data_IF_459312166597
#
_entry.id   IF_459312166597
#
_cell.length_a   1.000
_cell.length_b   1.000
_cell.length_c   1.000
_cell.angle_alpha   90.00
_cell.angle_beta   90.00
_cell.angle_gamma   90.00
#
_symmetry.space_group_name_H-M   'P 1'
#
loop_
_entity.id
_entity.type
_entity.pdbx_description
1 polymer ?
#
# COMPACT_ATOMS: atom_id res chain seq x y z
N UNK A 1 -20.18 -21.64 -16.34
CA UNK A 1 -21.37 -21.26 -15.22
C UNK A 1 -22.43 -21.15 -16.21
N UNK A 2 -23.59 -21.68 -16.19
CA UNK A 2 -25.02 -21.43 -17.16
C UNK A 2 -25.36 -19.80 -17.32
N UNK A 3 -24.76 -19.59 -16.15
CA UNK A 3 -24.74 -17.34 -16.24
C UNK A 3 -25.41 -16.51 -17.32
N UNK A 4 -26.38 -16.20 -17.58
CA UNK A 4 -26.99 -15.58 -18.86
C UNK A 4 -26.39 -13.84 -18.23
N UNK A 5 -26.40 -13.22 -17.10
CA UNK A 5 -26.28 -12.07 -16.73
C UNK A 5 -25.08 -10.93 -16.98
N UNK A 6 -24.11 -11.68 -17.33
CA UNK A 6 -22.90 -11.15 -17.50
C UNK A 6 -21.89 -11.18 -16.65
N UNK A 7 -22.05 -11.78 -15.50
CA UNK A 7 -21.10 -11.93 -14.21
C UNK A 7 -20.62 -13.21 -14.10
N UNK A 8 -19.24 -13.23 -13.89
CA UNK A 8 -18.32 -14.01 -14.16
C UNK A 8 -18.10 -14.43 -13.00
N UNK A 9 -17.70 -15.82 -12.35
CA UNK A 9 -16.88 -16.09 -11.30
C UNK A 9 -15.89 -16.97 -11.80
N UNK A 10 -14.70 -16.75 -11.28
CA UNK A 10 -13.77 -17.23 -11.78
C UNK A 10 -13.10 -17.68 -10.17
N UNK A 11 -12.48 -19.02 -10.32
CA UNK A 11 -11.98 -19.59 -8.58
C UNK A 11 -10.68 -19.50 -8.76
N UNK A 12 -10.12 -18.60 -8.56
CA UNK A 12 -8.53 -18.03 -8.28
C UNK A 12 -8.24 -19.09 -6.91
N UNK A 13 -6.49 -19.47 -7.22
CA UNK A 13 -5.88 -20.28 -6.41
C UNK A 13 -5.79 -19.76 -4.99
N UNK A 14 -5.67 -20.09 -3.53
CA UNK A 14 -5.46 -19.29 -2.43
C UNK A 14 -3.73 -19.08 -2.56
N UNK A 15 -3.28 -18.52 -1.24
CA UNK A 15 -1.65 -18.31 -1.24
C UNK A 15 -0.81 -19.48 -0.52
N UNK A 16 -1.96 -20.47 -0.92
CA UNK A 16 -0.85 -21.63 -0.34
C UNK A 16 -0.87 -22.36 -1.55
N UNK A 17 -1.52 -22.63 -2.64
CA UNK A 17 -1.64 -22.94 -3.88
C UNK A 17 -0.67 -22.35 -4.81
N UNK A 18 -0.39 -21.58 -4.90
CA UNK A 18 0.74 -20.47 -5.50
C UNK A 18 1.85 -19.96 -5.06
N UNK A 19 3.14 -19.95 -5.77
CA UNK A 19 4.46 -19.45 -5.67
C UNK A 19 4.86 -18.14 -5.82
N UNK A 20 5.71 -17.44 -5.22
CA UNK A 20 5.85 -16.04 -5.62
C UNK A 20 6.73 -15.26 -4.50
N UNK A 21 6.42 -13.84 -4.75
CA UNK A 21 7.04 -13.42 -3.86
C UNK A 21 5.81 -12.50 -3.42
N UNK A 22 6.31 -11.98 -1.78
CA UNK A 22 5.43 -10.81 -1.12
C UNK A 22 6.21 -9.90 -0.46
N UNK A 23 5.86 -8.77 -0.12
CA UNK A 23 6.95 -7.57 0.61
C UNK A 23 5.27 -7.74 1.87
N UNK A 24 6.76 -7.67 2.84
CA UNK A 24 6.08 -7.72 4.64
C UNK A 24 6.24 -5.97 4.54
N UNK A 25 5.43 -5.10 5.51
CA UNK A 25 5.16 -4.20 5.73
C UNK A 25 6.86 -3.27 6.74
N UNK A 26 7.33 -4.24 7.22
CA UNK A 26 8.62 -3.95 7.63
C UNK A 26 9.67 -4.13 6.25
N UNK A 27 8.97 -4.20 5.23
CA UNK A 27 9.61 -3.96 3.46
C UNK A 27 10.41 -4.91 3.05
N UNK A 28 10.92 -6.05 4.15
CA UNK A 28 11.23 -7.32 3.61
C UNK A 28 10.19 -8.10 2.29
N UNK A 29 11.07 -8.46 1.48
CA UNK A 29 9.89 -9.41 0.58
C UNK A 29 10.55 -10.65 0.26
N UNK A 30 9.58 -11.79 0.57
CA UNK A 30 9.75 -13.33 0.75
C UNK A 30 9.57 -13.76 -0.11
N UNK A 31 10.20 -14.96 -0.71
CA UNK A 31 9.64 -15.97 -1.66
C UNK A 31 9.02 -16.91 -0.90
N UNK A 32 7.82 -17.38 -1.45
CA UNK A 32 6.80 -18.30 -0.98
C UNK A 32 6.69 -19.19 -1.73
N UNK A 33 6.94 -20.68 -1.72
CA UNK A 33 6.78 -21.66 -1.96
C UNK A 33 5.06 -22.33 -1.93
N UNK A 34 4.92 -22.90 -3.35
CA UNK A 34 3.49 -23.48 -3.74
C UNK A 34 3.31 -24.81 -2.22
N UNK A 35 2.35 -25.01 -1.43
CA UNK A 35 2.19 -26.11 -0.40
C UNK A 35 1.02 -27.01 -0.64
N UNK A 36 0.24 -27.16 -1.52
CA UNK A 36 -0.30 -27.97 -1.95
C UNK A 36 -0.98 -27.66 -3.68
N UNK A 37 -1.39 -28.43 -4.54
CA UNK A 37 -1.75 -27.99 -5.62
C UNK A 37 -2.98 -27.41 -5.74
N UNK A 38 -3.45 -26.62 -6.30
CA UNK A 38 -4.71 -25.52 -7.06
C UNK A 38 -6.10 -26.66 -6.87
N UNK A 39 -6.85 -26.68 -6.01
CA UNK A 39 -7.80 -27.59 -5.32
C UNK A 39 -9.04 -27.28 -6.85
N UNK A 40 -9.96 -28.24 -6.75
CA UNK A 40 -10.77 -28.19 -7.84
C UNK A 40 -10.38 -27.77 -9.38
N UNK A 41 -10.99 -26.66 -9.78
CA UNK A 41 -11.03 -25.89 -10.73
C UNK A 41 -9.91 -24.96 -10.60
N UNK A 42 -9.60 -24.39 -9.50
CA UNK A 42 -9.18 -23.30 -9.23
C UNK A 42 -8.09 -23.15 -10.24
N UNK A 43 -7.21 -21.97 -10.04
CA UNK A 43 -6.02 -21.55 -10.81
C UNK A 43 -5.17 -20.19 -10.30
N UNK A 44 -3.79 -20.58 -10.31
CA UNK A 44 -3.50 -18.69 -9.30
C UNK A 44 -3.74 -17.86 -10.84
N UNK A 45 -3.45 -16.89 -10.33
CA UNK A 45 -4.29 -15.33 -10.69
C UNK A 45 -3.59 -15.03 -12.17
N UNK A 46 -2.04 -15.57 -12.26
CA UNK A 46 -0.83 -15.12 -13.45
C UNK A 46 -1.53 -16.40 -14.75
N UNK A 47 -1.98 -17.18 -14.36
CA UNK A 47 -2.81 -18.62 -15.31
C UNK A 47 -4.05 -17.79 -15.86
N UNK A 48 -4.82 -17.35 -14.87
CA UNK A 48 -6.06 -16.81 -15.68
C UNK A 48 -6.06 -15.94 -16.39
N UNK A 49 -5.34 -15.00 -16.22
CA UNK A 49 -4.71 -13.25 -16.71
C UNK A 49 -4.38 -14.25 -18.26
N UNK A 50 -3.17 -15.33 -18.69
CA UNK A 50 -2.88 -15.60 -19.48
C UNK A 50 -3.85 -16.26 -19.89
N UNK A 51 -4.65 -16.75 -19.70
CA UNK A 51 -5.81 -17.82 -20.43
C UNK A 51 -6.72 -16.29 -20.76
N UNK A 52 -6.96 -15.73 -20.13
CA UNK A 52 -7.97 -14.30 -20.69
C UNK A 52 -6.70 -13.36 -21.65
N UNK A 53 -5.47 -13.47 -21.97
CA UNK A 53 -4.52 -13.10 -22.83
C UNK A 53 -4.65 -13.96 -24.17
N UNK A 54 -4.53 -15.08 -24.01
CA UNK A 54 -4.98 -16.10 -25.08
C UNK A 54 -6.32 -15.90 -25.74
N UNK A 55 -7.40 -16.35 -24.70
CA UNK A 55 -8.76 -15.77 -25.30
C UNK A 55 -8.83 -14.67 -26.68
N UNK A 56 -8.28 -13.66 -26.10
CA UNK A 56 -8.40 -11.99 -26.38
C UNK A 56 -7.22 -11.67 -27.78
N UNK A 57 -6.24 -12.78 -27.61
CA UNK A 57 -5.30 -12.66 -29.04
C UNK A 57 -3.91 -11.83 -28.61
N UNK A 58 -3.79 -11.38 -27.40
CA UNK A 58 -2.67 -10.65 -26.81
C UNK A 58 -1.81 -11.26 -25.84
N UNK A 59 -1.85 -12.69 -26.32
CA UNK A 59 -0.86 -13.57 -24.69
C UNK A 59 0.50 -13.36 -25.47
N UNK A 60 1.50 -13.40 -26.61
CA UNK A 60 2.45 -12.94 -26.75
C UNK A 60 3.29 -11.58 -26.32
N UNK A 61 2.09 -10.66 -26.37
CA UNK A 61 3.00 -9.89 -25.97
C UNK A 61 2.66 -9.89 -24.62
N UNK A 62 1.45 -10.11 -24.08
CA UNK A 62 1.65 -10.42 -22.65
C UNK A 62 3.03 -11.32 -21.97
N UNK A 63 3.38 -12.24 -22.44
CA UNK A 63 4.06 -12.87 -21.97
C UNK A 63 5.74 -13.05 -22.80
N UNK A 64 5.51 -11.38 -23.29
CA UNK A 64 6.96 -11.12 -24.26
C UNK A 64 8.38 -11.93 -23.74
N UNK A 65 8.38 -11.23 -22.29
CA UNK A 65 9.89 -11.60 -21.35
C UNK A 65 9.52 -12.78 -20.75
N UNK A 66 8.32 -13.59 -20.57
CA UNK A 66 7.66 -14.29 -19.42
C UNK A 66 7.85 -15.92 -20.19
N UNK A 67 8.62 -16.39 -19.78
CA UNK A 67 8.41 -18.21 -20.05
C UNK A 67 6.56 -18.75 -19.53
N UNK A 68 6.11 -19.50 -20.42
CA UNK A 68 5.41 -20.11 -20.10
C UNK A 68 5.66 -21.52 -20.61
N UNK A 69 5.52 -22.18 -19.22
CA UNK A 69 5.15 -24.12 -19.45
C UNK A 69 3.81 -24.40 -18.70
N UNK A 70 3.39 -25.28 -19.76
CA UNK A 70 1.97 -25.81 -19.28
C UNK A 70 0.39 -24.62 -18.97
N UNK A 71 0.84 -23.88 -19.80
CA UNK A 71 -0.45 -22.27 -19.75
C UNK A 71 -0.22 -21.65 -18.47
N UNK A 72 0.73 -21.78 -18.31
CA UNK A 72 1.22 -21.39 -16.52
C UNK A 72 2.45 -20.33 -16.78
N UNK A 73 2.36 -18.61 -16.81
CA UNK A 73 3.25 -17.60 -17.08
C UNK A 73 4.62 -18.04 -16.02
N UNK A 74 5.22 -17.77 -16.06
CA UNK A 74 6.41 -18.35 -15.10
C UNK A 74 7.01 -16.91 -14.04
N UNK A 75 6.16 -17.21 -12.78
CA UNK A 75 6.14 -16.36 -11.61
C UNK A 75 7.96 -15.21 -11.11
N UNK A 76 8.59 -16.43 -11.70
CA UNK A 76 10.22 -15.90 -11.39
C UNK A 76 10.47 -14.91 -12.59
N UNK A 77 10.22 -15.39 -13.94
CA UNK A 77 10.34 -14.36 -14.67
C UNK A 77 9.64 -13.02 -14.66
N UNK A 78 7.84 -13.04 -14.13
CA UNK A 78 7.69 -11.47 -13.68
C UNK A 78 8.10 -10.99 -12.48
N UNK A 79 8.78 -11.40 -11.59
CA UNK A 79 9.52 -11.12 -10.58
C UNK A 79 10.88 -9.87 -11.63
N UNK A 80 11.52 -11.06 -12.00
CA UNK A 80 12.45 -10.18 -13.06
C UNK A 80 12.50 -8.66 -14.10
N UNK A 81 10.94 -9.24 -13.93
CA UNK A 81 10.57 -8.17 -15.06
C UNK A 81 10.27 -6.80 -14.18
N UNK A 82 9.56 -6.75 -13.49
CA UNK A 82 8.77 -6.21 -12.55
C UNK A 82 10.02 -5.12 -12.10
N UNK A 83 11.75 -5.75 -11.57
CA UNK A 83 12.96 -5.29 -11.61
C UNK A 83 12.87 -4.44 -12.76
N UNK A 84 13.04 -4.87 -13.58
CA UNK A 84 13.70 -4.31 -14.82
C UNK A 84 12.85 -2.97 -15.12
N UNK A 85 11.62 -2.56 -14.40
CA UNK A 85 10.89 -1.59 -14.43
C UNK A 85 10.75 -0.33 -13.20
N UNK A 86 11.41 -1.25 -12.32
CA UNK A 86 11.42 -0.33 -11.03
C UNK A 86 12.70 0.41 -10.54
N UNK A 87 13.83 0.33 -11.41
CA UNK A 87 15.12 1.37 -10.86
C UNK A 87 14.60 2.78 -9.85
N UNK A 88 13.57 3.29 -10.57
CA UNK A 88 13.28 4.34 -9.47
C UNK A 88 13.16 4.51 -7.76
N UNK A 89 12.14 3.67 -8.05
CA UNK A 89 11.91 2.88 -6.32
C UNK A 89 13.26 2.06 -5.18
N UNK A 90 13.49 1.67 -6.30
CA UNK A 90 15.04 0.77 -5.81
C UNK A 90 14.03 -0.55 -5.82
N UNK A 91 13.25 -1.05 -6.34
CA UNK A 91 12.88 -2.70 -6.45
C UNK A 91 13.90 -3.75 -7.38
N UNK A 92 14.89 -3.54 -7.82
CA UNK A 92 15.54 -4.21 -8.97
C UNK A 92 16.73 -5.04 -8.44
N UNK A 93 16.89 -4.82 -7.06
CA UNK A 93 17.96 -6.07 -6.85
C UNK A 93 17.33 -7.29 -6.39
N UNK A 94 16.39 -7.35 -5.78
CA UNK A 94 15.45 -8.81 -5.61
C UNK A 94 15.70 -9.59 -6.45
N UNK A 95 16.16 -10.44 -6.82
CA UNK A 95 15.97 -11.59 -7.99
C UNK A 95 15.17 -12.84 -6.77
N UNK A 96 14.61 -13.86 -7.55
CA UNK A 96 13.98 -14.93 -6.96
C UNK A 96 15.36 -16.18 -6.73
N UNK A 97 16.37 -16.43 -7.47
CA UNK A 97 17.18 -16.75 -6.97
C UNK A 97 17.94 -16.29 -5.03
N UNK A 98 18.23 -14.67 -4.86
CA UNK A 98 18.73 -14.50 -3.92
C UNK A 98 17.14 -14.28 -2.60
N UNK A 99 16.29 -14.54 -3.39
CA UNK A 99 15.13 -14.62 -2.12
C UNK A 99 14.70 -15.76 -1.66
N UNK A 100 14.79 -16.68 -2.75
CA UNK A 100 15.03 -18.00 -2.39
C UNK A 100 15.64 -18.77 -0.91
N UNK A 101 16.90 -18.04 -1.58
CA UNK A 101 18.40 -18.50 -0.65
C UNK A 101 18.31 -17.94 0.73
N UNK A 102 17.65 -16.26 0.75
CA UNK A 102 17.25 -16.07 2.19
C UNK A 102 16.05 -17.41 2.66
N UNK A 103 15.45 -17.20 2.31
CA UNK A 103 13.97 -18.53 2.72
C UNK A 103 14.46 -19.54 3.52
N UNK A 104 15.54 -20.16 2.57
CA UNK A 104 16.23 -21.62 2.55
C UNK A 104 17.22 -21.58 3.98
N UNK A 105 17.88 -20.38 4.03
CA UNK A 105 18.78 -20.25 5.02
C UNK A 105 18.44 -19.02 6.81
N UNK A 106 16.80 -18.95 6.41
CA UNK A 106 16.32 -18.15 7.65
C UNK A 106 17.40 -17.88 8.67
N UNK A 107 17.74 -18.70 9.50
CA UNK A 107 18.38 -19.41 10.00
C UNK A 107 19.66 -18.63 10.51
N UNK A 108 20.64 -17.87 9.42
CA UNK A 108 21.74 -16.99 9.10
C UNK A 108 21.89 -15.54 9.60
N UNK A 109 20.80 -15.27 9.85
CA UNK A 109 19.95 -13.43 9.93
C UNK A 109 19.58 -13.67 11.39
N UNK A 110 20.58 -12.18 12.23
CA UNK A 110 19.67 -11.88 13.17
C UNK A 110 18.84 -11.39 13.54
N UNK A 111 18.01 -12.37 14.50
CA UNK A 111 16.64 -11.83 14.40
C UNK A 111 16.04 -10.39 14.89
N UNK A 112 17.02 -9.46 15.38
CA UNK A 112 17.10 -7.89 15.86
C UNK A 112 17.83 -7.40 14.78
N UNK A 113 18.80 -7.61 13.82
CA UNK A 113 19.14 -6.34 12.98
C UNK A 113 18.48 -6.75 11.46
N UNK A 114 18.37 -8.24 11.53
CA UNK A 114 18.11 -8.75 9.98
C UNK A 114 19.20 -9.29 9.63
N UNK A 115 20.20 -8.78 9.95
CA UNK A 115 21.67 -8.99 9.02
C UNK A 115 22.26 -10.35 9.14
N UNK A 116 22.53 -10.74 7.96
CA UNK A 116 23.23 -12.01 8.04
C UNK A 116 24.75 -11.70 8.27
N UNK A 117 25.17 -13.04 9.43
CA UNK A 117 27.04 -12.81 10.19
C UNK A 117 27.64 -13.34 9.17
N UNK A 118 27.26 -14.54 8.35
CA UNK A 118 27.77 -14.84 7.16
C UNK A 118 26.80 -16.79 7.02
N UNK A 119 27.02 -16.81 5.70
CA UNK A 119 26.30 -18.34 5.63
C UNK A 119 26.18 -18.61 3.74
N UNK A 120 26.14 -19.42 3.16
CA UNK A 120 26.25 -19.94 1.98
C UNK A 120 25.03 -21.29 2.28
N UNK A 121 24.10 -20.17 1.02
CA UNK A 121 22.58 -21.46 0.48
C UNK A 121 23.45 -22.91 -0.54
N UNK A 122 23.37 -23.71 0.56
CA UNK A 122 24.04 -25.29 -0.17
C UNK A 122 23.46 -25.65 -1.37
N UNK A 123 22.35 -25.65 -1.89
CA UNK A 123 21.67 -25.56 -3.48
C UNK A 123 22.38 -24.64 -4.62
N UNK A 124 22.66 -23.42 -4.22
CA UNK A 124 23.08 -22.32 -5.18
C UNK A 124 24.56 -22.13 -5.11
N UNK A 125 24.63 -22.30 -3.82
CA UNK A 125 26.21 -21.59 -3.43
C UNK A 125 26.30 -19.90 -2.96
N UNK A 126 25.25 -18.87 -3.21
CA UNK A 126 25.61 -17.90 -2.82
C UNK A 126 24.90 -17.80 -1.81
N UNK A 127 26.11 -16.86 -1.25
CA UNK A 127 26.62 -15.82 0.02
C UNK A 127 25.87 -15.23 0.21
N UNK A 128 25.66 -15.30 1.80
CA UNK A 128 24.44 -14.77 2.27
C UNK A 128 25.47 -12.78 3.27
N UNK A 129 26.57 -13.54 3.48
CA UNK A 129 27.30 -12.12 4.66
C UNK A 129 27.04 -10.68 4.16
N UNK A 130 26.19 -10.72 5.42
CA UNK A 130 26.29 -8.98 5.40
C UNK A 130 24.62 -8.36 4.33
N UNK A 131 23.72 -9.21 4.24
CA UNK A 131 22.69 -9.28 3.58
C UNK A 131 21.79 -8.72 4.73
N UNK A 132 20.33 -8.34 4.63
CA UNK A 132 19.38 -7.99 5.51
C UNK A 132 18.33 -9.08 4.74
N UNK A 133 17.80 -9.49 5.92
CA UNK A 133 16.47 -10.76 5.40
C UNK A 133 15.14 -9.91 4.69
N UNK A 134 15.44 -11.19 3.82
CA UNK A 134 14.29 -10.49 2.69
C UNK A 134 14.54 -8.68 1.88
N UNK A 135 15.90 -8.35 1.57
CA UNK A 135 16.35 -7.84 0.63
C UNK A 135 15.35 -6.30 0.84
N UNK A 136 15.34 -5.53 1.95
CA UNK A 136 14.62 -5.00 2.51
C UNK A 136 14.31 -3.71 0.93
N UNK A 137 13.37 -2.80 1.10
CA UNK A 137 13.60 -1.54 0.62
C UNK A 137 14.09 -0.24 0.69
N UNK A 138 14.57 0.33 0.43
CA UNK A 138 15.21 0.28 -0.94
C UNK A 138 16.33 -0.93 -1.10
N UNK A 139 16.62 -2.03 -2.41
CA UNK A 139 17.47 -2.34 -3.02
C UNK A 139 18.08 -2.11 -4.27
N UNK A 140 18.65 -1.39 -4.09
CA UNK A 140 19.42 -0.81 -5.82
C UNK A 140 20.26 -1.97 -6.44
N UNK A 141 20.35 -1.48 -7.89
CA UNK A 141 21.26 -2.29 -8.88
C UNK A 141 20.46 -3.92 -9.34
N UNK A 142 21.31 -4.30 -10.44
CA UNK A 142 21.05 -5.51 -10.63
C UNK A 142 21.41 -6.33 -9.80
N UNK A 143 20.51 -7.80 -9.40
CA UNK A 143 20.73 -8.50 -8.95
C UNK A 143 22.73 -9.27 -8.33
N UNK A 144 22.94 -8.70 -9.50
CA UNK A 144 24.61 -8.84 -9.29
C UNK A 144 25.80 -8.19 -8.65
N UNK A 145 24.93 -6.50 -8.35
CA UNK A 145 25.24 -5.54 -7.90
C UNK A 145 25.34 -5.85 -5.99
N UNK A 146 24.54 -7.28 -5.77
CA UNK A 146 24.22 -7.29 -4.37
C UNK A 146 24.16 -6.56 -2.86
N UNK A 147 23.25 -5.32 -3.78
CA UNK A 147 23.23 -4.42 -2.91
C UNK A 147 22.22 -5.10 -1.33
N UNK A 148 22.27 -4.92 0.02
CA UNK A 148 21.69 -5.84 0.66
C UNK A 148 20.63 -5.82 1.39
N UNK A 149 19.80 -4.52 0.88
CA UNK A 149 18.45 -3.65 1.16
C UNK A 149 19.07 -3.04 2.02
N UNK A 150 17.88 -1.72 2.60
CA UNK A 150 18.16 -0.77 3.50
C UNK A 150 16.74 -0.93 4.29
N UNK A 151 17.39 -1.36 5.25
CA UNK A 151 16.09 -1.29 6.90
C UNK A 151 16.19 -0.25 7.10
N UNK A 152 16.76 0.11 7.78
CA UNK A 152 16.56 1.55 7.65
C UNK A 152 17.32 3.02 6.99
N UNK A 153 15.96 3.69 6.55
CA UNK A 153 16.29 5.07 5.20
C UNK A 153 17.46 6.07 6.29
N UNK A 154 18.17 6.52 5.19
CA UNK A 154 18.34 7.60 5.83
C UNK A 154 19.71 8.09 7.19
N UNK A 155 20.16 6.26 6.88
CA UNK A 155 21.15 6.30 7.95
C UNK A 155 22.58 6.36 7.18
N UNK A 156 23.08 7.55 7.48
CA UNK A 156 24.25 8.17 6.89
C UNK A 156 25.75 7.73 7.47
N UNK A 157 25.53 6.80 8.98
CA UNK A 157 26.41 5.96 9.70
C UNK A 157 27.01 5.38 8.56
N UNK A 158 26.32 4.36 7.71
CA UNK A 158 26.66 3.46 7.04
C UNK A 158 27.14 3.77 5.40
N UNK A 159 27.65 2.82 5.19
CA UNK A 159 27.81 2.53 3.58
C UNK A 159 26.68 2.77 2.99
N UNK A 160 26.63 3.01 2.25
CA UNK A 160 24.93 2.69 0.87
C UNK A 160 25.05 1.14 0.60
N UNK A 161 26.28 0.46 -0.07
CA UNK A 161 26.30 -0.72 -0.27
C UNK A 161 26.17 -1.50 0.97
N UNK A 162 25.94 -0.76 1.98
CA UNK A 162 25.65 -1.62 3.55
C UNK A 162 24.38 -1.26 3.87
N UNK A 163 23.68 -0.74 3.26
CA UNK A 163 22.17 -0.36 3.74
C UNK A 163 21.80 0.95 4.06
N UNK A 164 22.90 1.67 3.79
CA UNK A 164 22.85 2.55 4.65
C UNK A 164 22.53 4.01 3.49
N UNK A 165 22.14 5.32 3.78
CA UNK A 165 21.87 6.14 2.85
C UNK A 165 21.36 7.40 3.41
N UNK A 166 21.00 8.64 2.40
CA UNK A 166 21.18 10.15 2.49
C UNK A 166 19.49 10.33 2.12
N UNK A 167 19.32 11.31 2.74
CA UNK A 167 17.74 11.86 1.53
C UNK A 167 17.75 12.50 0.33
N UNK A 168 16.55 12.46 -0.27
CA UNK A 168 16.69 12.00 -2.03
C UNK A 168 16.31 13.82 -2.28
N UNK A 169 17.11 14.19 -3.24
CA UNK A 169 17.07 15.53 -4.25
C UNK A 169 15.87 15.31 -5.24
N UNK A 170 15.05 15.27 -4.56
CA UNK A 170 13.71 14.82 -5.43
C UNK A 170 12.69 16.31 -6.17
N UNK A 171 12.81 17.23 -4.99
CA UNK A 171 12.38 18.98 -5.28
C UNK A 171 12.89 19.83 -5.96
N UNK A 172 13.79 19.31 -6.91
CA UNK A 172 14.57 20.31 -7.38
C UNK A 172 15.98 21.10 -6.44
N UNK A 173 16.72 21.31 -6.79
CA UNK A 173 17.94 21.56 -6.10
C UNK A 173 18.06 23.29 -4.86
N UNK A 174 17.07 23.88 -5.57
CA UNK A 174 17.12 25.35 -5.17
C UNK A 174 15.50 25.68 -4.61
N UNK A 175 15.13 26.73 -4.20
CA UNK A 175 13.76 27.11 -3.78
C UNK A 175 13.83 28.47 -3.18
N UNK A 176 13.31 29.37 -3.70
CA UNK A 176 13.24 31.25 -3.02
C UNK A 176 14.64 31.53 -3.15
N UNK A 177 16.06 31.08 -3.98
CA UNK A 177 17.06 31.23 -4.02
C UNK A 177 17.97 30.61 -2.33
N UNK A 178 17.18 29.66 -1.84
CA UNK A 178 17.52 28.69 -1.17
C UNK A 178 17.95 27.51 -1.67
N UNK A 179 19.31 26.86 -1.38
CA UNK A 179 19.76 25.68 -1.61
C UNK A 179 18.68 24.30 -1.08
N UNK A 180 18.18 23.62 -1.53
CA UNK A 180 17.21 22.35 -1.35
C UNK A 180 18.43 21.23 -1.02
N UNK A 181 19.78 21.29 -1.56
CA UNK A 181 21.12 20.41 -1.00
C UNK A 181 21.69 20.32 0.24
N UNK A 182 21.59 19.05 0.55
CA UNK A 182 22.35 19.09 1.83
C UNK A 182 23.49 19.80 1.90
N UNK A 183 23.80 20.13 3.30
CA UNK A 183 25.29 20.83 4.00
C UNK A 183 26.24 20.10 4.09
N UNK A 184 27.49 20.45 3.71
CA UNK A 184 28.64 19.98 4.22
C UNK A 184 28.82 19.38 5.11
N UNK A 185 29.27 18.36 4.93
CA UNK A 185 29.53 16.77 6.36
C UNK A 185 28.22 16.10 6.01
N UNK A 186 26.78 16.16 5.38
CA UNK A 186 26.18 15.41 5.44
C UNK A 186 25.68 14.85 4.46
N UNK A 187 27.09 13.61 4.59
CA UNK A 187 26.93 12.47 3.30
C UNK A 187 26.82 11.13 4.07
N UNK A 188 26.38 10.13 3.10
CA UNK A 188 26.78 8.44 3.81
C UNK A 188 28.36 8.22 4.29
N UNK A 189 28.63 7.92 4.81
CA UNK A 189 29.43 7.06 5.07
C UNK A 189 30.54 6.53 3.71
N UNK A 190 31.69 7.05 3.92
CA UNK A 190 32.64 6.81 2.54
C UNK A 190 32.29 7.06 1.47
N UNK A 191 31.38 7.56 1.28
CA UNK A 191 30.64 8.58 -0.01
C UNK A 191 31.88 9.58 -0.55
N UNK A 192 32.18 9.76 -2.01
CA UNK A 192 33.38 10.86 -2.56
C UNK A 192 32.53 12.45 -2.56
N UNK A 193 31.52 12.23 -2.09
CA UNK A 193 30.92 13.35 -2.56
C UNK A 193 30.68 13.59 -0.70
N UNK A 194 31.02 14.52 0.06
CA UNK A 194 31.08 14.91 1.36
C UNK A 194 30.30 16.26 1.39
N UNK A 195 29.27 16.12 0.57
CA UNK A 195 28.09 17.54 0.22
C UNK A 195 26.50 17.24 -0.37
N UNK A 196 26.40 18.02 -0.46
CA UNK A 196 24.56 18.10 -0.94
C UNK A 196 24.56 18.10 -2.74
N UNK A 197 24.15 17.16 -3.25
CA UNK A 197 24.39 16.67 -5.13
C UNK A 197 23.07 16.59 -5.77
N UNK A 198 22.70 16.70 -6.88
CA UNK A 198 21.29 16.32 -7.52
C UNK A 198 21.74 15.08 -7.91
N UNK A 199 20.41 14.44 -8.20
CA UNK A 199 20.15 13.58 -9.22
C UNK A 199 21.25 13.22 -10.22
N UNK A 200 21.89 11.62 -10.10
CA UNK A 200 23.13 12.14 -11.21
C UNK A 200 22.28 11.59 -12.56
N UNK A 201 22.73 11.78 -13.64
CA UNK A 201 22.76 11.58 -14.67
C UNK A 201 24.36 11.45 -15.87
N UNK A 202 23.70 11.59 -17.09
CA UNK A 202 25.12 11.51 -17.76
C UNK A 202 25.95 12.74 -17.88
N UNK A 203 25.54 13.56 -17.81
CA UNK A 203 26.34 14.94 -17.66
C UNK A 203 26.89 15.00 -16.29
N UNK A 204 26.41 14.80 -15.52
CA UNK A 204 27.25 14.87 -13.91
C UNK A 204 28.11 13.68 -14.13
N UNK A 205 27.71 12.74 -14.54
CA UNK A 205 29.22 11.76 -14.41
C UNK A 205 30.05 11.99 -15.40
N UNK A 206 29.42 12.70 -16.64
CA UNK A 206 30.93 13.57 -17.14
C UNK A 206 31.99 14.70 -16.54
N UNK A 207 31.19 15.27 -15.52
CA UNK A 207 31.41 16.64 -15.08
C UNK A 207 32.35 15.62 -14.27
N UNK A 208 32.08 14.81 -13.59
CA UNK A 208 32.96 14.31 -12.02
C UNK A 208 34.50 13.31 -12.67
N UNK A 209 34.12 13.20 -14.11
CA UNK A 209 34.92 12.22 -14.79
C UNK A 209 34.74 10.72 -14.10
N UNK A 210 33.28 10.17 -13.98
CA UNK A 210 32.94 8.97 -13.48
C UNK A 210 32.30 8.20 -14.46
N UNK A 211 32.00 9.05 -15.31
CA UNK A 211 31.67 8.29 -17.00
C UNK A 211 32.51 7.49 -17.20
N UNK A 212 34.06 7.46 -16.89
CA UNK A 212 34.49 6.07 -17.87
C UNK A 212 34.93 4.88 -16.88
N UNK A 213 34.12 4.82 -15.90
CA UNK A 213 34.12 3.40 -14.96
C UNK A 213 32.82 2.79 -15.38
N UNK A 214 32.11 3.28 -16.14
CA UNK A 214 31.19 2.87 -16.83
C UNK A 214 31.47 1.84 -18.15
N UNK A 215 30.89 0.49 -18.31
CA UNK A 215 31.28 -0.15 -19.47
C UNK A 215 31.07 0.10 -21.06
N UNK A 216 31.29 -0.19 -21.77
CA UNK A 216 31.04 0.05 -23.26
C UNK A 216 29.48 0.01 -23.86
N UNK A 217 29.22 -0.97 -23.14
CA UNK A 217 27.77 -1.31 -23.45
C UNK A 217 26.81 -0.06 -22.73
N UNK A 218 27.32 -0.05 -21.31
CA UNK A 218 26.22 0.70 -19.91
C UNK A 218 26.70 2.06 -20.70
N UNK A 219 27.89 2.26 -20.86
CA UNK A 219 27.62 3.76 -21.74
C UNK A 219 27.27 3.86 -22.73
N UNK A 220 26.58 3.20 -23.46
CA UNK A 220 25.44 3.21 -24.68
C UNK A 220 24.39 3.18 -24.53
N UNK A 221 23.91 2.68 -23.22
CA UNK A 221 22.83 2.47 -23.04
C UNK A 221 22.30 3.77 -21.60
N UNK A 222 23.44 4.60 -21.35
CA UNK A 222 23.40 5.41 -20.04
C UNK A 222 23.77 6.59 -21.19
N UNK A 223 24.13 7.22 -22.17
CA UNK A 223 24.21 7.94 -22.87
C UNK A 223 22.70 8.77 -22.86
N UNK A 224 22.61 10.17 -22.55
CA UNK A 224 21.63 11.74 -23.05
C UNK A 224 20.68 11.14 -21.91
N UNK A 225 20.75 9.77 -20.62
CA UNK A 225 19.99 9.37 -19.45
C UNK A 225 20.33 10.14 -18.44
N UNK A 226 19.17 9.49 -17.64
CA UNK A 226 19.50 9.84 -16.04
C UNK A 226 19.71 8.40 -15.53
N UNK A 227 19.78 8.38 -14.02
CA UNK A 227 19.91 7.11 -13.41
C UNK A 227 18.56 6.57 -13.47
N UNK A 228 17.59 6.64 -13.47
CA UNK A 228 15.91 6.36 -13.59
C UNK A 228 15.83 6.02 -14.99
N UNK A 229 16.57 5.91 -16.14
CA UNK A 229 16.28 5.92 -17.31
C UNK A 229 17.35 5.10 -18.23
N UNK A 230 18.38 4.97 -17.51
CA UNK A 230 19.72 4.57 -17.71
C UNK A 230 19.25 2.44 -17.28
N UNK A 231 18.56 1.42 -18.17
CA UNK A 231 18.39 0.65 -18.21
C UNK A 231 19.67 -0.36 -18.38
N UNK A 232 20.87 -0.25 -18.06
CA UNK A 232 21.65 -0.61 -18.03
C UNK A 232 21.76 -0.77 -16.08
N UNK A 233 21.65 -0.01 -15.45
CA UNK A 233 21.68 0.14 -14.32
C UNK A 233 23.62 0.35 -13.85
N UNK A 234 23.83 0.96 -15.18
CA UNK A 234 25.63 1.37 -14.52
C UNK A 234 25.64 2.56 -14.04
N UNK A 235 24.71 3.67 -14.21
CA UNK A 235 24.93 5.00 -13.40
C UNK A 235 24.43 4.80 -11.95
N UNK A 236 24.01 3.69 -11.74
CA UNK A 236 23.58 3.54 -10.29
C UNK A 236 24.68 2.61 -9.73
N UNK A 237 25.24 1.82 -10.60
CA UNK A 237 26.40 0.80 -10.23
C UNK A 237 27.46 1.68 -9.97
N UNK A 238 28.01 2.43 -10.72
CA UNK A 238 29.13 3.41 -10.53
C UNK A 238 28.54 4.68 -9.45
N UNK A 239 27.82 5.37 -8.94
CA UNK A 239 27.69 6.01 -7.89
C UNK A 239 27.42 5.49 -6.76
N UNK A 240 27.18 4.83 -6.13
CA UNK A 240 26.77 3.57 -5.29
C UNK A 240 27.79 2.64 -4.88
N UNK A 241 28.44 2.17 -5.62
CA UNK A 241 29.54 1.03 -5.95
C UNK A 241 30.72 1.46 -5.62
N UNK A 242 31.22 2.50 -6.58
CA UNK A 242 32.45 2.83 -7.20
C UNK A 242 32.57 4.31 -6.17
N UNK A 243 31.49 5.53 -6.19
CA UNK A 243 31.87 6.01 -5.21
C UNK A 243 30.91 6.63 -4.19
N UNK A 244 30.19 5.80 -3.42
CA UNK A 244 29.72 5.64 -2.25
C UNK A 244 28.25 6.91 -2.08
N UNK A 245 27.68 7.38 -3.30
CA UNK A 245 26.81 7.92 -3.34
C UNK A 245 25.69 7.41 -3.70
N UNK A 246 24.32 7.90 -3.62
CA UNK A 246 23.04 7.67 -3.63
C UNK A 246 22.99 8.04 -4.76
N UNK A 247 22.10 7.30 -6.29
CA UNK A 247 22.00 8.03 -7.63
C UNK A 247 21.05 8.94 -7.35
N UNK A 248 19.86 9.46 -6.56
CA UNK A 248 18.81 9.94 -6.60
C UNK A 248 19.26 11.33 -5.59
N UNK A 249 20.36 11.16 -6.11
CA UNK A 249 21.20 13.08 -4.83
C UNK A 249 21.45 13.01 -3.20
N UNK A 250 21.42 14.08 -3.04
CA UNK A 250 21.44 14.31 -1.55
C UNK A 250 21.25 15.92 -1.55
N UNK A 251 20.23 15.68 -0.52
CA UNK A 251 19.07 16.96 -0.38
C UNK A 251 18.82 16.97 1.14
N UNK A 252 18.11 18.07 1.95
CA UNK A 252 17.09 18.06 3.12
C UNK A 252 15.97 17.91 3.21
N UNK A 253 15.62 17.37 4.18
CA UNK A 253 13.98 16.92 4.01
C UNK A 253 13.54 18.52 4.49
N UNK A 254 12.40 17.88 3.55
CA UNK A 254 11.37 19.16 4.41
C UNK A 254 10.23 19.38 4.88
N UNK A 255 9.88 20.30 5.72
CA UNK A 255 8.59 19.73 6.63
C UNK A 255 7.71 21.09 5.98
N UNK A 256 8.14 22.12 4.81
CA UNK A 256 6.72 22.74 4.20
C UNK A 256 6.70 21.87 2.60
N UNK A 257 5.90 21.99 2.33
CA UNK A 257 5.32 20.82 0.91
C UNK A 257 4.83 21.89 0.36
N UNK A 258 5.52 23.22 -0.24
CA UNK A 258 4.23 23.76 -1.26
C UNK A 258 3.66 24.06 -2.10
N UNK A 259 3.87 22.78 -2.89
CA UNK A 259 3.33 21.76 -3.84
C UNK A 259 2.01 21.32 -3.39
N UNK A 260 1.77 21.04 -2.39
CA UNK A 260 0.54 20.85 -1.60
C UNK A 260 -0.41 22.23 -1.67
N UNK A 261 -1.99 21.57 -1.28
CA UNK A 261 -3.16 22.41 -1.16
C UNK A 261 -2.98 23.44 0.28
N UNK A 262 -2.28 22.45 1.11
CA UNK A 262 -1.83 23.42 2.54
C UNK A 262 -0.15 22.65 2.66
N UNK A 263 1.00 23.96 2.60
CA UNK A 263 1.87 23.44 2.49
C UNK A 263 2.35 23.36 3.83
N UNK A 264 1.75 23.77 5.33
CA UNK A 264 2.06 22.81 6.35
C UNK A 264 0.87 22.14 6.97
N UNK A 265 0.98 21.21 7.87
CA UNK A 265 0.06 21.23 8.43
C UNK A 265 -1.38 21.93 9.01
N UNK A 266 -2.98 22.41 8.68
CA UNK A 266 -3.55 22.92 8.92
C UNK A 266 -4.54 22.17 9.48
N UNK A 267 -5.14 22.59 10.66
CA UNK A 267 -6.78 21.88 10.80
C UNK A 267 -8.01 22.24 9.74
N UNK A 268 -8.30 21.12 9.49
CA UNK A 268 -9.85 21.45 8.69
C UNK A 268 -10.80 20.57 9.09
N UNK A 269 -12.19 20.75 8.79
CA UNK A 269 -13.56 20.43 9.56
C UNK A 269 -13.36 18.94 8.58
N UNK A 270 -13.83 17.98 8.40
CA UNK A 270 -14.24 16.96 8.05
C UNK A 270 -15.60 17.45 7.31
N UNK A 271 -15.99 16.71 5.62
CA UNK A 271 -16.69 17.28 5.09
C UNK A 271 -17.69 17.25 5.47
N UNK A 272 -18.60 16.13 6.37
CA UNK A 272 -19.65 16.33 7.05
C UNK A 272 -19.40 16.04 9.03
N UNK A 273 -19.76 17.65 9.02
CA UNK A 273 -19.24 17.81 10.82
C UNK A 273 -20.17 18.07 11.84
N UNK A 274 -20.63 17.67 12.95
CA UNK A 274 -21.69 18.21 13.80
C UNK A 274 -21.38 19.50 13.89
N UNK A 275 -20.41 20.26 13.67
CA UNK A 275 -19.53 21.19 14.54
C UNK A 275 -20.23 22.44 13.20
N UNK A 276 -21.00 23.42 13.31
CA UNK A 276 -21.07 24.00 12.04
C UNK A 276 -20.60 25.59 12.35
N UNK A 277 -20.34 25.39 13.73
CA UNK A 277 -18.55 26.84 14.33
C UNK A 277 -17.75 26.37 13.86
N UNK A 278 -17.23 24.98 13.84
CA UNK A 278 -15.81 24.67 13.69
C UNK A 278 -16.09 24.63 11.86
N UNK A 279 -16.55 24.46 11.35
CA UNK A 279 -16.62 24.83 9.83
C UNK A 279 -16.60 25.58 9.28
N UNK A 280 -17.23 26.71 9.92
CA UNK A 280 -17.42 27.94 9.62
C UNK A 280 -15.81 28.54 10.55
N UNK A 281 -15.05 28.03 10.58
CA UNK A 281 -13.71 28.50 11.39
C UNK A 281 -12.59 27.74 10.60
N UNK A 282 -12.71 26.26 9.95
CA UNK A 282 -12.13 25.70 9.75
C UNK A 282 -12.12 25.16 8.55
N UNK A 283 -12.74 25.69 7.33
CA UNK A 283 -13.50 25.17 6.20
C UNK A 283 -12.44 23.58 5.67
N UNK A 284 -13.27 23.33 4.68
CA UNK A 284 -12.41 22.10 3.73
C UNK A 284 -11.86 23.27 2.41
N UNK A 285 -11.08 22.74 1.59
CA UNK A 285 -10.73 23.02 0.39
C UNK A 285 -12.32 23.64 -0.82
N UNK A 286 -11.35 24.61 -1.79
CA UNK A 286 -12.23 24.65 -2.70
C UNK A 286 -12.31 23.42 -3.78
N UNK A 287 -13.61 23.63 -4.33
CA UNK A 287 -13.90 22.25 -5.04
C UNK A 287 -12.93 22.34 -6.14
N UNK A 288 -12.10 21.10 -6.69
CA UNK A 288 -12.16 20.74 -7.89
C UNK A 288 -12.48 20.47 -9.17
N UNK A 289 -12.93 21.15 -10.11
CA UNK A 289 -13.43 20.77 -11.43
C UNK A 289 -12.28 20.02 -12.21
N UNK A 290 -11.05 19.95 -12.14
CA UNK A 290 -10.22 18.92 -12.69
C UNK A 290 -9.10 18.40 -11.90
N UNK A 291 -9.73 16.72 -11.56
CA UNK A 291 -8.82 16.40 -10.30
C UNK A 291 -8.78 14.83 -10.82
N UNK A 292 -7.47 14.41 -10.95
CA UNK A 292 -6.97 13.57 -12.15
C UNK A 292 -7.87 13.29 -13.11
N UNK A 293 -9.33 12.57 -12.92
CA UNK A 293 -10.10 11.72 -13.77
C UNK A 293 -11.39 12.53 -13.82
N UNK A 294 -12.10 13.17 -12.69
CA UNK A 294 -13.26 13.56 -12.55
C UNK A 294 -13.19 14.90 -11.71
N UNK A 295 -14.38 15.84 -11.65
CA UNK A 295 -14.57 16.77 -10.70
C UNK A 295 -14.54 16.24 -9.18
N UNK A 296 -14.01 16.83 -8.59
CA UNK A 296 -14.31 16.74 -6.79
C UNK A 296 -14.39 17.71 -6.07
N UNK A 297 -16.00 17.50 -5.36
CA UNK A 297 -16.82 17.87 -4.49
C UNK A 297 -16.09 18.73 -3.20
N UNK A 298 -15.40 19.71 -2.52
CA UNK A 298 -15.07 20.00 -0.79
C UNK A 298 -16.20 20.45 -0.87
N UNK A 299 -16.13 22.38 -0.67
CA UNK A 299 -16.76 23.48 -0.04
C UNK A 299 -17.97 23.00 -0.74
N UNK A 300 -18.56 22.80 -2.06
CA UNK A 300 -19.51 22.88 -1.80
C UNK A 300 -21.10 21.93 -1.70
N UNK A 301 -19.97 20.79 -1.24
CA UNK A 301 -20.85 20.03 -0.13
C UNK A 301 -20.97 20.24 1.21
N UNK A 302 -19.66 20.24 1.46
CA UNK A 302 -19.18 21.27 2.71
C UNK A 302 -20.68 22.20 3.55
N UNK A 303 -20.91 22.98 2.56
CA UNK A 303 -21.83 24.63 2.41
C UNK A 303 -22.75 24.04 2.04
N UNK A 304 -23.54 22.72 1.86
CA UNK A 304 -24.71 21.90 1.45
C UNK A 304 -25.00 21.30 2.89
N UNK A 305 -23.78 20.59 3.59
CA UNK A 305 -24.13 20.38 4.61
C UNK A 305 -23.95 20.79 6.08
N UNK A 306 -24.04 22.09 5.78
CA UNK A 306 -23.30 23.09 6.79
C UNK A 306 -23.51 22.91 8.40
N UNK A 307 -25.15 22.65 8.35
CA UNK A 307 -26.12 22.56 9.58
C UNK A 307 -26.26 20.67 10.25
N UNK A 308 -25.64 20.03 8.88
CA UNK A 308 -26.29 18.40 9.33
C UNK A 308 -26.33 17.99 10.69
N UNK A 309 -25.34 18.53 11.92
CA UNK A 309 -25.30 18.11 12.96
C UNK A 309 -26.45 18.25 13.73
N UNK A 310 -27.44 18.64 12.98
CA UNK A 310 -29.06 18.85 13.56
C UNK A 310 -29.71 17.55 13.69
N UNK A 311 -29.34 16.79 12.55
CA UNK A 311 -30.26 15.62 12.23
C UNK A 311 -29.59 14.13 12.85
N UNK A 312 -27.79 14.73 12.35
CA UNK A 312 -26.60 13.89 12.50
C UNK A 312 -25.85 13.53 13.29
N UNK A 313 -25.96 14.00 14.49
CA UNK A 313 -25.57 14.62 15.89
C UNK A 313 -24.05 13.80 16.26
N UNK A 314 -23.87 12.24 15.56
CA UNK A 314 -23.19 11.46 16.19
C UNK A 314 -21.98 11.61 15.00
N UNK A 315 -21.00 11.34 15.57
CA UNK A 315 -19.55 11.42 14.50
C UNK A 315 -19.62 9.86 14.72
N UNK A 316 -19.68 8.88 13.46
CA UNK A 316 -19.53 7.99 13.08
C UNK A 316 -18.07 7.91 12.49
N UNK A 317 -17.36 6.56 13.25
CA UNK A 317 -16.32 6.33 12.58
C UNK A 317 -16.35 4.55 12.42
N UNK A 318 -15.18 4.07 11.55
CA UNK A 318 -14.99 2.71 11.29
C UNK A 318 -13.49 2.04 11.59
N UNK A 319 -13.83 1.21 11.46
CA UNK A 319 -12.23 0.47 12.08
C UNK A 319 -12.14 -1.03 11.62
N UNK A 320 -10.88 -1.53 12.56
CA UNK A 320 -11.11 -3.36 12.65
C UNK A 320 -11.53 -3.63 13.83
N UNK A 321 -11.48 -5.35 13.41
CA UNK A 321 -11.83 -6.42 14.83
C UNK A 321 -10.59 -6.89 14.85
N UNK A 322 -9.93 -7.79 15.86
CA UNK A 322 -8.55 -8.24 15.85
C UNK A 322 -9.10 -9.98 15.77
N UNK A 323 -10.37 -10.88 15.31
CA UNK A 323 -10.46 -11.63 14.42
C UNK A 323 -11.30 -11.75 12.95
N UNK A 324 -10.92 -10.32 12.27
CA UNK A 324 -11.17 -10.46 11.20
C UNK A 324 -10.28 -10.02 10.40
N UNK A 325 -9.85 -9.99 8.99
CA UNK A 325 -8.94 -9.44 8.04
C UNK A 325 -9.55 -8.33 6.99
N UNK A 326 -9.17 -7.51 5.99
CA UNK A 326 -9.88 -6.93 5.16
C UNK A 326 -10.96 -6.51 5.34
N UNK A 327 -11.93 -6.86 4.36
CA UNK A 327 -13.27 -7.02 4.82
C UNK A 327 -14.23 -7.98 5.15
N UNK A 328 -13.38 -8.89 5.68
CA UNK A 328 -14.10 -10.38 6.34
C UNK A 328 -14.25 -11.43 5.47
N UNK A 329 -13.86 -11.27 4.47
CA UNK A 329 -14.51 -12.16 2.84
C UNK A 329 -13.74 -13.53 3.93
N UNK A 330 -12.56 -13.80 3.65
CA UNK A 330 -11.89 -14.86 4.14
C UNK A 330 -12.32 -15.64 5.46
N UNK A 331 -12.49 -14.44 6.19
CA UNK A 331 -12.10 -14.88 8.29
C UNK A 331 -13.28 -15.01 8.76
N UNK A 332 -14.39 -14.49 7.85
CA UNK A 332 -15.68 -14.58 8.55
C UNK A 332 -16.36 -15.80 7.38
N UNK A 333 -15.71 -16.48 7.03
CA UNK A 333 -16.45 -17.89 6.40
C UNK A 333 -15.37 -19.05 7.71
N UNK A 334 -14.29 -18.47 8.16
CA UNK A 334 -13.47 -19.41 8.92
C UNK A 334 -14.80 -19.93 10.36
N UNK A 335 -14.74 -20.71 10.56
CA UNK A 335 -15.58 -21.32 11.47
C UNK A 335 -15.24 -20.24 13.32
N UNK A 336 -14.06 -20.76 13.63
CA UNK A 336 -13.30 -20.55 14.92
C UNK A 336 -12.89 -18.79 15.11
N UNK A 337 -13.14 -18.48 13.56
CA UNK A 337 -12.84 -16.74 13.50
C UNK A 337 -14.27 -16.43 13.99
N UNK A 338 -15.34 -16.82 13.04
CA UNK A 338 -16.62 -16.51 12.84
C UNK A 338 -17.77 -16.60 14.28
N UNK A 339 -16.55 -17.70 15.43
CA UNK A 339 -17.33 -17.98 16.88
C UNK A 339 -16.97 -16.69 17.17
N UNK A 340 -16.01 -16.15 17.79
CA UNK A 340 -15.49 -14.64 17.77
C UNK A 340 -16.22 -13.53 17.57
N UNK A 341 -17.11 -13.83 16.63
CA UNK A 341 -17.65 -12.43 16.28
C UNK A 341 -18.72 -12.26 15.18
N UNK A 342 -20.28 -12.69 15.49
CA UNK A 342 -21.30 -13.10 15.35
C UNK A 342 -21.97 -12.78 14.32
N UNK A 343 -22.27 -11.18 14.80
CA UNK A 343 -23.26 -9.96 14.48
C UNK A 343 -22.14 -8.79 13.83
N UNK A 344 -22.54 -7.92 12.75
CA UNK A 344 -22.44 -6.89 13.17
C UNK A 344 -23.09 -5.87 13.74
N UNK A 345 -22.27 -5.09 14.23
CA UNK A 345 -22.89 -3.98 15.33
C UNK A 345 -22.37 -2.84 15.25
N UNK A 346 -22.57 -1.34 15.76
CA UNK A 346 -22.44 -0.47 16.49
C UNK A 346 -22.44 -0.28 18.30
N UNK A 347 -21.38 0.11 18.17
CA UNK A 347 -20.22 0.88 19.53
C UNK A 347 -21.41 2.03 19.86
N UNK A 348 -22.64 2.23 20.89
CA UNK A 348 -22.84 3.27 21.09
C UNK A 348 -22.69 3.26 22.86
N UNK A 349 -22.73 4.57 22.97
CA UNK A 349 -22.24 5.36 24.35
C UNK A 349 -23.95 4.68 25.07
N UNK A 350 -23.77 5.08 26.77
CA UNK A 350 -24.80 4.57 27.58
C UNK A 350 -25.65 5.83 27.47
N UNK A 351 -25.13 7.11 27.20
CA UNK A 351 -26.00 8.11 27.28
C UNK A 351 -26.78 8.34 25.75
N UNK A 352 -25.73 7.99 24.79
CA UNK A 352 -26.36 8.08 23.27
C UNK A 352 -27.47 7.45 23.70
N UNK A 353 -27.00 5.62 23.84
CA UNK A 353 -28.35 4.65 23.94
C UNK A 353 -29.62 5.14 24.32
N UNK A 354 -29.45 5.44 25.88
CA UNK A 354 -30.30 6.14 26.98
C UNK A 354 -31.19 7.46 25.87
N UNK A 355 -30.76 8.36 25.45
CA UNK A 355 -31.61 9.22 25.11
C UNK A 355 -32.40 9.09 23.54
N UNK A 356 -31.79 7.84 23.29
CA UNK A 356 -32.81 7.18 21.74
C UNK A 356 -33.69 5.80 22.45
N UNK A 357 -33.74 5.31 23.53
CA UNK A 357 -34.59 4.61 23.96
C UNK A 357 -33.86 3.33 23.11
N UNK A 358 -32.65 2.98 22.84
CA UNK A 358 -31.86 1.76 22.85
C UNK A 358 -31.22 0.80 23.89
N UNK A 359 -31.30 -0.20 23.84
CA UNK A 359 -30.52 -1.17 24.46
C UNK A 359 -29.67 -2.18 24.10
N UNK A 360 -28.63 -2.57 25.11
CA UNK A 360 -27.68 -3.32 24.62
C UNK A 360 -28.49 -4.52 23.63
N UNK A 361 -27.90 -4.86 22.93
CA UNK A 361 -28.55 -6.21 21.70
C UNK A 361 -29.72 -5.88 20.93
N UNK A 362 -30.10 -4.42 20.84
CA UNK A 362 -31.50 -4.33 20.25
C UNK A 362 -30.88 -3.79 18.87
N UNK A 363 -31.83 -4.51 17.57
CA UNK A 363 -31.43 -4.01 16.36
C UNK A 363 -31.57 -2.64 15.61
N UNK A 364 -30.57 -2.04 15.10
CA UNK A 364 -31.18 -0.49 15.23
C UNK A 364 -30.63 -0.43 13.43
N UNK A 365 -31.13 1.08 13.17
CA UNK A 365 -30.43 1.18 11.62
C UNK A 365 -29.94 2.90 12.28
N UNK A 366 -28.30 2.75 11.41
CA UNK A 366 -27.60 3.78 11.45
C UNK A 366 -27.90 4.60 10.29
N UNK A 367 -28.77 5.73 10.29
CA UNK A 367 -28.66 6.46 8.76
C UNK A 367 -28.02 7.60 9.00
N UNK A 368 -27.15 7.78 7.29
CA UNK A 368 -25.95 8.88 7.09
C UNK A 368 -26.72 10.15 6.50
N UNK A 369 -26.13 10.95 6.05
CA UNK A 369 -26.37 11.86 5.46
C UNK A 369 -26.51 11.56 3.81
N UNK A 370 -26.46 10.94 3.24
CA UNK A 370 -26.65 10.73 2.22
C UNK A 370 -28.05 9.84 2.07
N UNK A 371 -28.88 9.68 2.82
CA UNK A 371 -29.72 8.68 2.44
C UNK A 371 -29.85 7.23 3.15
N UNK A 372 -28.40 7.16 2.71
CA UNK A 372 -28.15 5.53 3.25
C UNK A 372 -28.51 4.80 4.69
N UNK A 373 -28.85 4.05 5.00
CA UNK A 373 -29.07 3.30 6.13
C UNK A 373 -28.64 1.78 5.97
N UNK A 374 -27.93 1.44 7.42
CA UNK A 374 -27.68 -0.21 7.50
C UNK A 374 -28.26 -0.57 8.91
N UNK A 375 -28.65 -1.82 9.10
CA UNK A 375 -29.37 -2.47 10.35
C UNK A 375 -28.77 -3.38 10.81
N UNK A 376 -28.00 -2.60 12.11
CA UNK A 376 -26.80 -3.25 12.59
C UNK A 376 -27.28 -3.73 14.02
N UNK A 377 -26.38 -4.28 15.13
CA UNK A 377 -26.62 -4.73 16.34
C UNK A 377 -26.35 -3.64 17.16
N UNK A 378 -27.18 -3.29 18.03
CA UNK A 378 -26.52 -1.74 18.79
C UNK A 378 -25.73 -2.36 19.89
N UNK A 379 -24.39 -2.24 20.01
CA UNK A 379 -23.52 -2.49 21.66
C UNK A 379 -23.38 -1.32 22.44
N UNK A 380 -23.80 -1.52 23.83
CA UNK A 380 -23.85 -0.45 24.34
C UNK A 380 -22.64 -0.45 25.29
N UNK A 381 -21.85 0.66 25.71
CA UNK A 381 -20.64 0.26 26.08
C UNK A 381 -19.88 1.54 26.00
N UNK A 382 -18.99 1.70 27.34
CA UNK A 382 -18.26 3.12 27.50
C UNK A 382 -17.29 3.59 26.71
N UNK A 383 -16.83 2.05 25.84
CA UNK A 383 -15.59 2.64 25.14
C UNK A 383 -15.35 3.73 24.32
N UNK A 384 -16.71 4.50 23.56
CA UNK A 384 -16.70 5.38 22.93
C UNK A 384 -17.39 6.55 23.44
N UNK A 385 -17.16 7.97 22.87
CA UNK A 385 -17.87 8.86 23.84
C UNK A 385 -19.41 9.02 23.51
N UNK A 386 -19.88 10.20 23.81
CA UNK A 386 -21.06 10.13 24.20
C UNK A 386 -21.49 10.91 22.35
N UNK A 387 -20.84 11.43 22.17
CA UNK A 387 -21.33 11.83 20.29
C UNK A 387 -20.42 11.65 19.57
N UNK A 388 -20.14 9.88 19.67
CA UNK A 388 -19.43 9.11 18.83
C UNK A 388 -19.85 7.71 19.20
N UNK A 389 -19.84 7.12 17.60
CA UNK A 389 -20.29 5.58 17.17
C UNK A 389 -19.36 4.80 16.43
N UNK A 390 -18.34 3.43 16.20
CA UNK A 390 -17.68 3.15 16.08
C UNK A 390 -18.57 1.72 15.05
N UNK A 391 -18.20 1.60 13.85
CA UNK A 391 -19.06 0.28 13.53
C UNK A 391 -17.82 -0.06 12.61
N UNK A 392 -17.04 -1.81 12.62
CA UNK A 392 -16.67 -2.54 11.91
C UNK A 392 -16.46 -2.93 10.61
N UNK A 393 -15.94 -3.00 9.90
CA UNK A 393 -16.01 -3.27 8.28
C UNK A 393 -16.09 -4.73 7.73
N UNK A 394 -15.94 -5.41 8.39
CA UNK A 394 -15.51 -6.54 8.26
C UNK A 394 -16.88 -7.53 7.75
N UNK A 395 -17.87 -6.93 7.52
CA UNK A 395 -19.02 -7.70 7.42
C UNK A 395 -20.13 -7.04 5.79
N UNK A 396 -20.39 -8.10 4.95
CA UNK A 396 -21.31 -8.14 4.17
C UNK A 396 -22.32 -9.21 3.74
N UNK A 397 -23.23 -9.48 2.88
CA UNK A 397 -24.03 -9.94 2.84
C UNK A 397 -25.62 -10.28 3.32
N UNK A 398 -25.60 -8.86 3.81
CA UNK A 398 -27.03 -8.37 4.55
C UNK A 398 -27.16 -6.81 3.25
N UNK A 399 -28.26 -6.52 2.78
CA UNK A 399 -29.16 -5.44 2.28
C UNK A 399 -29.76 -4.66 3.06
N UNK A 400 -29.57 -3.11 3.53
CA UNK A 400 -31.03 -2.88 4.20
C UNK A 400 -31.57 -3.73 4.83
N UNK A 401 -30.98 -4.78 5.57
CA UNK A 401 -31.42 -5.44 7.06
C UNK A 401 -31.90 -6.28 6.49
N UNK A 402 -31.95 -6.65 5.06
CA UNK A 402 -32.00 -7.88 4.29
C UNK A 402 -31.21 -9.17 4.34
N UNK A 403 -31.59 -9.90 4.94
CA UNK A 403 -30.00 -11.04 4.71
C UNK A 403 -29.97 -12.10 3.51
N UNK A 404 -28.78 -11.92 2.21
CA UNK A 404 -28.93 -12.08 0.87
C UNK A 404 -28.58 -13.61 0.63
N UNK A 405 -28.29 -14.22 1.80
CA UNK A 405 -28.21 -15.53 2.07
C UNK A 405 -28.68 -16.50 0.56
N UNK A 406 -30.02 -16.32 -0.10
CA UNK A 406 -30.20 -16.98 -0.73
C UNK A 406 -29.64 -16.33 -2.26
N UNK A 407 -28.86 -15.76 -2.04
CA UNK A 407 -27.83 -15.20 -3.68
C UNK A 407 -26.70 -15.87 -3.47
N UNK A 408 -26.24 -16.65 -2.26
CA UNK A 408 -25.19 -17.38 -2.88
C UNK A 408 -26.16 -19.04 -2.69
N UNK A 409 -24.53 -19.40 -3.85
CA UNK A 409 -24.32 -21.04 -4.33
C UNK A 409 -24.88 -22.01 -3.35
N UNK A 410 -25.22 -22.78 -3.54
CA UNK A 410 -25.05 -23.94 -1.65
C UNK A 410 -23.99 -24.13 -1.83
N UNK A 411 -23.61 -23.94 -0.13
CA UNK A 411 -22.54 -24.26 1.15
C UNK A 411 -21.65 -22.91 0.34
N UNK A 412 -21.86 -22.03 -0.04
CA UNK A 412 -20.72 -21.13 -0.41
C UNK A 412 -20.93 -19.79 0.19
N UNK A 413 -22.13 -19.49 1.15
CA UNK A 413 -22.84 -18.28 2.24
C UNK A 413 -21.43 -18.49 3.19
N UNK A 414 -20.76 -17.24 3.31
CA UNK A 414 -19.81 -17.00 4.50
C UNK A 414 -20.77 -17.61 5.77
N UNK A 415 -20.08 -18.03 7.29
CA UNK A 415 -20.78 -18.03 8.42
C UNK A 415 -21.48 -17.33 8.90
N UNK A 416 -21.00 -15.63 8.99
CA UNK A 416 -20.77 -14.64 9.41
C UNK A 416 -21.14 -13.74 8.13
N UNK A 417 -22.30 -13.10 8.39
CA UNK A 417 -23.08 -11.76 7.68
C UNK A 417 -23.60 -10.27 8.47
N UNK A 418 -23.66 -9.74 7.59
CA UNK A 418 -24.09 -8.36 8.13
C UNK A 418 -24.28 -6.94 7.24
N UNK A 419 -24.07 -5.99 7.01
CA UNK A 419 -24.23 -5.01 6.42
C UNK A 419 -22.41 -3.98 6.52
N UNK A 420 -22.42 -3.95 5.26
CA UNK A 420 -20.80 -3.09 4.71
C UNK A 420 -21.57 -1.76 5.44
N UNK A 421 -20.09 -1.39 6.03
CA UNK A 421 -20.86 -0.02 6.91
C UNK A 421 -20.15 0.82 5.80
N UNK A 422 -19.15 0.66 4.67
CA UNK A 422 -19.23 1.39 3.38
C UNK A 422 -20.32 2.14 2.64
N UNK A 423 -21.51 1.93 2.82
CA UNK A 423 -22.91 2.04 2.24
C UNK A 423 -23.42 3.00 3.11
N UNK A 424 -23.03 3.27 4.46
CA UNK A 424 -23.01 4.22 5.08
C UNK A 424 -21.84 5.63 5.47
N UNK A 425 -21.02 5.74 4.43
CA UNK A 425 -19.40 6.51 4.71
C UNK A 425 -20.12 7.54 3.69
N UNK A 426 -19.29 8.66 3.86
CA UNK A 426 -19.17 9.81 3.49
C UNK A 426 -18.99 9.92 1.87
N UNK A 427 -19.10 10.92 1.25
CA UNK A 427 -18.68 11.14 -0.28
C UNK A 427 -17.13 11.58 -0.23
N UNK A 428 -16.71 12.34 0.55
CA UNK A 428 -15.54 12.92 0.91
C UNK A 428 -13.81 12.22 0.27
N UNK A 429 -13.45 12.78 -0.26
CA UNK A 429 -11.78 12.45 -0.40
C UNK A 429 -10.63 13.45 0.15
N UNK A 430 -9.38 12.84 0.21
CA UNK A 430 -8.18 13.49 0.65
C UNK A 430 -7.90 14.74 -0.36
N UNK A 431 -7.10 15.31 -0.31
CA UNK A 431 -7.09 16.78 -1.35
C UNK A 431 -6.30 16.17 -2.40
N UNK A 432 -5.18 15.38 -2.30
CA UNK A 432 -3.59 15.06 -2.17
C UNK A 432 -4.00 13.69 -3.27
N UNK A 433 -4.45 13.11 -2.32
CA UNK A 433 -4.02 11.29 -2.46
C UNK A 433 -5.56 10.89 -3.44
N UNK A 434 -6.96 11.63 -3.06
CA UNK A 434 -7.94 10.86 -3.26
C UNK A 434 -8.33 9.47 -2.68
N UNK A 435 -7.62 9.26 -1.43
CA UNK A 435 -8.08 8.69 -0.07
C UNK A 435 -9.66 8.99 0.04
N UNK A 436 -10.57 8.03 0.31
CA UNK A 436 -11.78 7.99 1.00
C UNK A 436 -11.74 8.49 2.46
N UNK A 437 -12.60 9.33 2.85
CA UNK A 437 -12.74 9.46 3.91
C UNK A 437 -13.87 8.96 4.96
N UNK A 438 -13.06 7.61 4.95
CA UNK A 438 -14.26 6.69 5.95
C UNK A 438 -14.07 6.74 7.19
N UNK A 439 -13.13 7.42 7.97
CA UNK A 439 -13.22 7.67 9.40
C UNK A 439 -13.70 8.97 10.42
N UNK A 440 -14.22 9.57 9.56
CA UNK A 440 -14.74 10.94 9.63
C UNK A 440 -16.16 11.33 9.14
N UNK A 441 -17.34 10.75 9.73
CA UNK A 441 -18.55 10.92 9.17
C UNK A 441 -19.56 11.16 10.16
N UNK A 442 -20.57 11.56 9.87
CA UNK A 442 -21.93 11.74 10.85
C UNK A 442 -22.83 10.84 10.71
N UNK A 443 -23.77 10.43 12.01
CA UNK A 443 -24.99 9.26 11.28
C UNK A 443 -26.06 9.70 12.57
N UNK A 444 -27.50 9.19 12.22
CA UNK A 444 -28.16 9.37 13.37
C UNK A 444 -28.44 7.50 13.31
N UNK A 445 -28.97 7.41 14.91
CA UNK A 445 -29.15 6.21 15.17
C UNK A 445 -30.95 6.10 15.74
N UNK A 446 -31.54 5.22 15.23
CA UNK A 446 -32.81 5.11 15.76
C UNK A 446 -32.97 3.50 15.92
N UNK A 447 -33.81 2.83 16.62
CA UNK A 447 -34.25 1.57 17.12
C UNK A 447 -35.44 1.53 16.00
N UNK A 448 -35.14 -0.18 15.61
CA UNK A 448 -34.82 -0.89 14.31
C UNK A 448 -36.70 -1.04 14.12
#
# INVERSE_FOLDING_TARGET
>A
SGRKDGVYLLPAATQFECEGSCTASNRSIQWREKVIEPLWESKPDHTIMYLFAQKFGFADEFTKNVKVTNNEPSVEDILREINRGTWTIGYSGQSPERLKAHMRNMQVFDPKTLRAKGGIDKETGYQLDGEYFGLPWPCYGTPEMKHPGTPNLYDTSKHVMDGGGNFRANFGVEKDGVSLLANDGSASKGADLQFGYPEFDHVLLKKLGWWDELTDDEKKKAEGKNWKTDSSGGIIRVAMKEHGCHPFGNAKARAVVWNFPDAVPLHREPLFSPRADLVAKYPTHDDKKAFWRLPTLYKSVQDQFADVGKDYPLIMTSGRLVEYEGGGDETRSNPWLAELQQDMFVEINPRAANDRGIRDKDMVWVRSPTGAQIKVMAMVTERVGADTVFLPFHFAGHWMGKDLIDSYPEGAAPLVRGEAVNTATTYGYDSVTMMQETKTTVCQIVKA
#
